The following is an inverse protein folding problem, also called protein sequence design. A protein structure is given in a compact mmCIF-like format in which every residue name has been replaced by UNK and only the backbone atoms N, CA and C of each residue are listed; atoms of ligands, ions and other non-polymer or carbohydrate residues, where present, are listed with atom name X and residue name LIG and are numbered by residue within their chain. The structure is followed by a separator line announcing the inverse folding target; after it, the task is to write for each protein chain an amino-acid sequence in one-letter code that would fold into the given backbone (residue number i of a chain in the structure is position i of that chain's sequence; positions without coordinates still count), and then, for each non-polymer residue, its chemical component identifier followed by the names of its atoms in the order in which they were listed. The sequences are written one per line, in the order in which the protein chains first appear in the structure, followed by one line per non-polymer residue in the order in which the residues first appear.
data_IF_887880388674
#
_entry.id   IF_887880388674
#
_cell.length_a   1.000
_cell.length_b   1.000
_cell.length_c   1.000
_cell.angle_alpha   90.00
_cell.angle_beta   90.00
_cell.angle_gamma   90.00
#
_symmetry.space_group_name_H-M   'P 1'
#
loop_
_entity.id
_entity.type
_entity.pdbx_description
1 polymer ?
#
# COMPACT_ATOMS: atom_id res chain seq x y z
N UNK A 1 -7.83 13.87 -10.81
CA UNK A 1 -8.84 14.83 -9.86
C UNK A 1 -8.17 15.19 -8.27
N UNK A 2 -8.00 16.09 -7.91
CA UNK A 2 -7.83 15.78 -6.38
C UNK A 2 -8.59 16.83 -5.48
N UNK A 3 -9.00 16.54 -4.34
CA UNK A 3 -9.94 16.58 -3.68
C UNK A 3 -10.09 16.53 -2.08
N UNK A 4 -11.18 17.11 -1.67
CA UNK A 4 -11.05 17.03 -0.35
C UNK A 4 -12.31 15.86 0.34
N UNK A 5 -11.98 15.16 1.32
CA UNK A 5 -12.62 13.70 1.63
C UNK A 5 -12.94 14.40 3.08
N UNK A 6 -14.57 13.95 3.60
CA UNK A 6 -14.22 13.84 5.39
C UNK A 6 -13.53 12.66 5.83
N UNK A 7 -13.08 12.94 7.22
CA UNK A 7 -12.02 12.55 8.20
C UNK A 7 -13.73 11.27 8.95
N UNK A 8 -13.53 10.40 9.00
CA UNK A 8 -14.87 9.54 9.45
C UNK A 8 -15.94 9.77 8.76
N UNK A 9 -17.52 9.64 9.99
CA UNK A 9 -18.55 9.81 9.57
C UNK A 9 -19.07 11.44 9.91
N UNK A 10 -18.21 12.31 8.93
CA UNK A 10 -19.11 13.55 9.25
C UNK A 10 -20.06 14.30 8.08
N UNK A 11 -20.35 14.88 7.92
CA UNK A 11 -21.29 15.49 7.07
C UNK A 11 -20.05 15.97 6.56
N UNK A 12 -20.33 15.89 4.28
CA UNK A 12 -19.41 17.02 3.72
C UNK A 12 -19.27 18.31 3.71
N UNK A 13 -19.05 19.26 4.11
CA UNK A 13 -19.49 20.59 4.26
C UNK A 13 -20.26 21.64 2.85
N UNK A 14 -21.43 21.59 3.42
CA UNK A 14 -22.15 21.96 2.07
C UNK A 14 -21.82 22.87 1.37
N UNK A 15 -21.25 23.86 1.67
CA UNK A 15 -20.88 24.89 1.03
C UNK A 15 -19.83 24.84 -0.54
N UNK A 16 -19.09 23.73 0.21
CA UNK A 16 -18.15 23.63 -0.68
C UNK A 16 -18.80 22.44 -2.16
N UNK A 17 -19.90 21.90 -1.83
CA UNK A 17 -20.69 20.76 -2.45
C UNK A 17 -21.25 21.83 -3.77
N UNK A 18 -21.82 22.91 -3.26
CA UNK A 18 -22.25 24.03 -4.23
C UNK A 18 -21.16 25.03 -5.47
N UNK A 19 -20.33 25.03 -4.31
CA UNK A 19 -19.07 25.61 -5.34
C UNK A 19 -18.33 24.76 -6.46
N UNK A 20 -18.63 26.02 -7.40
CA UNK A 20 -17.77 25.52 -8.82
C UNK A 20 -16.20 25.17 -8.70
N UNK A 21 -15.30 25.58 -7.95
CA UNK A 21 -14.07 25.36 -7.61
C UNK A 21 -13.25 24.52 -7.08
N UNK A 22 -11.99 23.52 -7.56
CA UNK A 22 -12.25 22.30 -7.54
C UNK A 22 -11.16 22.51 -5.68
N UNK A 23 -11.72 21.76 -4.71
CA UNK A 23 -11.46 21.78 -3.29
C UNK A 23 -10.31 21.80 -3.24
N UNK A 24 -9.29 22.80 -2.87
CA UNK A 24 -7.79 22.64 -2.11
C UNK A 24 -7.85 22.20 -0.77
N UNK A 25 -7.70 21.19 -0.49
CA UNK A 25 -6.77 20.92 0.93
C UNK A 25 -6.11 21.52 1.76
N UNK A 26 -6.27 22.46 2.49
CA UNK A 26 -5.31 23.01 3.32
C UNK A 26 -5.30 22.49 4.99
N UNK A 27 -3.83 21.61 5.35
CA UNK A 27 -4.14 21.33 6.49
C UNK A 27 -4.62 22.10 7.60
N UNK A 28 -4.15 23.48 7.72
CA UNK A 28 -4.36 24.40 8.54
C UNK A 28 -5.92 24.92 8.98
N UNK A 29 -6.70 24.24 7.79
CA UNK A 29 -8.20 24.65 7.67
C UNK A 29 -8.92 23.88 8.03
N UNK A 30 -8.33 22.60 7.42
CA UNK A 30 -9.47 21.22 7.17
C UNK A 30 -8.74 20.29 8.49
N UNK A 31 -8.75 20.33 9.16
CA UNK A 31 -8.77 19.05 10.26
C UNK A 31 -9.27 18.10 10.39
N UNK A 32 -10.53 18.30 9.92
CA UNK A 32 -11.81 17.70 10.03
C UNK A 32 -12.12 16.80 8.38
N UNK A 33 -11.39 16.96 7.19
CA UNK A 33 -11.12 16.68 6.14
C UNK A 33 -9.46 15.87 5.82
N UNK A 34 -9.38 15.01 4.81
CA UNK A 34 -8.09 14.84 3.98
C UNK A 34 -8.38 14.61 2.60
N UNK A 35 -7.28 15.41 1.91
CA UNK A 35 -7.00 15.23 0.67
C UNK A 35 -7.13 13.99 0.06
N UNK A 36 -8.29 13.68 -1.09
CA UNK A 36 -8.16 12.45 -1.85
C UNK A 36 -8.11 13.04 -3.24
N UNK A 37 -6.50 12.23 -3.47
CA UNK A 37 -6.51 12.07 -5.68
C UNK A 37 -7.20 11.15 -5.76
N UNK A 38 -7.66 11.39 -7.00
CA UNK A 38 -8.10 10.46 -7.46
C UNK A 38 -8.00 10.02 -8.95
N UNK A 39 -7.30 9.05 -9.12
CA UNK A 39 -7.37 8.20 -10.65
C UNK A 39 -8.38 7.64 -11.25
N UNK A 40 -8.41 7.63 -12.89
CA UNK A 40 -8.61 6.60 -13.78
C UNK A 40 -8.03 6.29 -14.31
N UNK A 41 -8.33 4.52 -14.54
CA UNK A 41 -7.61 3.68 -15.66
C UNK A 41 -8.50 3.10 -16.68
N UNK A 42 -8.31 3.02 -17.55
CA UNK A 42 -9.10 2.34 -18.70
C UNK A 42 -9.13 0.38 -18.19
N UNK A 43 -7.87 0.15 -18.20
CA UNK A 43 -7.44 -1.61 -17.51
C UNK A 43 -8.54 -1.37 -16.39
N UNK A 44 -8.53 -0.49 -15.39
CA UNK A 44 -9.24 -0.70 -14.03
C UNK A 44 -10.92 -0.92 -14.67
N UNK A 45 -11.15 -0.09 -15.44
CA UNK A 45 -12.69 0.14 -15.61
C UNK A 45 -13.01 -1.27 -16.23
N UNK A 46 -12.31 -1.92 -17.15
CA UNK A 46 -12.88 -3.29 -17.68
C UNK A 46 -12.87 -4.08 -16.50
N UNK A 47 -12.09 -4.20 -15.88
CA UNK A 47 -12.04 -5.37 -14.61
C UNK A 47 -12.80 -5.31 -13.33
N UNK A 48 -13.38 -3.91 -13.45
CA UNK A 48 -14.34 -3.65 -12.11
C UNK A 48 -15.31 -3.49 -12.89
N UNK A 49 -16.03 -3.52 -14.17
CA UNK A 49 -17.07 -4.15 -14.86
C UNK A 49 -17.36 -5.56 -14.75
N UNK A 50 -16.60 -6.37 -15.05
CA UNK A 50 -16.37 -7.78 -15.02
C UNK A 50 -16.83 -8.21 -13.59
N UNK A 51 -16.57 -7.86 -12.66
CA UNK A 51 -16.58 -7.97 -10.93
C UNK A 51 -17.70 -7.41 -10.61
N UNK A 52 -18.16 -6.08 -11.17
CA UNK A 52 -19.52 -5.93 -10.67
C UNK A 52 -20.52 -6.70 -11.97
N UNK A 53 -20.09 -7.10 -12.76
CA UNK A 53 -21.35 -8.33 -13.61
C UNK A 53 -21.56 -9.25 -12.38
N UNK A 54 -20.24 -9.86 -12.08
CA UNK A 54 -20.40 -11.29 -11.61
C UNK A 54 -20.80 -10.79 -10.59
N UNK A 55 -20.75 -9.94 -9.09
CA UNK A 55 -21.40 -9.47 -7.95
C UNK A 55 -23.13 -9.40 -8.49
N UNK A 56 -23.43 -9.02 -9.43
CA UNK A 56 -24.86 -8.53 -9.73
C UNK A 56 -25.40 -10.14 -9.88
N UNK A 57 -25.07 -11.46 -11.17
CA UNK A 57 -25.30 -12.25 -10.78
C UNK A 57 -25.50 -13.20 -9.64
N UNK A 58 -24.60 -12.91 -8.58
CA UNK A 58 -24.52 -12.95 -7.20
C UNK A 58 -25.97 -12.82 -6.53
N UNK A 59 -25.95 -11.35 -6.84
CA UNK A 59 -27.18 -10.65 -5.85
C UNK A 59 -28.72 -11.59 -6.77
N UNK A 60 -28.17 -11.49 -7.73
CA UNK A 60 -29.99 -12.09 -8.27
C UNK A 60 -30.34 -13.41 -7.63
N UNK A 61 -29.21 -14.16 -7.65
CA UNK A 61 -29.20 -15.29 -7.08
C UNK A 61 -29.67 -15.74 -5.65
N UNK A 62 -29.35 -14.22 -4.86
CA UNK A 62 -30.06 -14.36 -3.67
C UNK A 62 -31.64 -14.15 -3.43
N UNK A 63 -31.55 -13.10 -4.53
CA UNK A 63 -33.05 -12.55 -4.32
C UNK A 63 -33.53 -13.51 -4.94
N UNK A 64 -33.70 -14.89 -6.21
CA UNK A 64 -34.14 -15.71 -6.38
C UNK A 64 -34.27 -16.91 -5.19
N UNK A 65 -33.69 -16.64 -3.93
CA UNK A 65 -33.48 -17.76 -3.25
C UNK A 65 -32.51 -18.90 -3.43
N UNK A 66 -31.95 -18.79 -4.49
CA UNK A 66 -30.72 -19.92 -4.72
C UNK A 66 -29.30 -19.56 -3.81
N UNK A 67 -29.92 -19.06 -3.25
CA UNK A 67 -28.17 -18.52 -2.40
C UNK A 67 -28.19 -18.03 -0.99
N UNK A 68 -27.44 -17.81 -0.20
CA UNK A 68 -27.71 -17.62 1.43
C UNK A 68 -26.97 -15.95 1.14
N UNK A 69 -27.78 -15.08 2.14
CA UNK A 69 -27.34 -14.00 2.34
C UNK A 69 -26.48 -13.15 2.53
N UNK A 70 -25.72 -13.64 3.10
CA UNK A 70 -24.71 -12.90 4.18
C UNK A 70 -23.35 -12.50 3.30
N UNK A 71 -23.49 -12.60 2.68
CA UNK A 71 -22.33 -12.67 1.33
C UNK A 71 -22.66 -12.11 0.40
N UNK A 72 -23.86 -11.07 -0.33
CA UNK A 72 -24.33 -10.63 -1.41
C UNK A 72 -24.37 -9.07 -1.51
N UNK A 73 -23.23 -8.37 -2.51
CA UNK A 73 -23.12 -6.92 -2.11
C UNK A 73 -24.81 -6.70 -3.22
N UNK A 74 -25.19 -5.34 -3.44
CA UNK A 74 -26.50 -5.13 -4.02
C UNK A 74 -27.96 -5.70 -3.69
N UNK A 75 -27.85 -6.76 -2.57
CA UNK A 75 -29.29 -6.99 -1.88
C UNK A 75 -29.81 -6.28 -0.90
N UNK A 76 -31.05 -5.74 -1.10
CA UNK A 76 -31.36 -5.21 0.05
C UNK A 76 -32.98 -6.02 0.36
N UNK A 77 -33.41 -5.64 1.52
CA UNK A 77 -34.23 -6.14 2.27
C UNK A 77 -35.69 -5.21 2.35
N UNK A 78 -36.87 -5.67 1.65
CA UNK A 78 -38.09 -4.68 1.83
C UNK A 78 -39.37 -5.65 2.73
N UNK A 79 -39.53 -5.43 3.52
CA UNK A 79 -40.49 -6.08 4.23
C UNK A 79 -39.61 -7.85 4.40
N UNK A 80 -40.80 -8.68 4.14
CA UNK A 80 -40.51 -9.63 4.34
C UNK A 80 -39.54 -9.82 2.78
N UNK A 81 -39.49 -9.54 1.64
CA UNK A 81 -38.83 -10.01 0.47
C UNK A 81 -37.13 -9.43 0.38
N UNK A 82 -36.92 -9.79 -0.75
CA UNK A 82 -35.12 -9.61 -1.35
C UNK A 82 -35.52 -9.03 -2.45
N UNK A 83 -34.84 -7.99 -2.56
CA UNK A 83 -34.81 -7.09 -3.70
C UNK A 83 -33.22 -6.61 -4.42
N UNK A 84 -33.43 -6.61 -5.47
CA UNK A 84 -32.00 -5.66 -5.60
C UNK A 84 -32.08 -4.59 -5.79
N UNK A 85 -30.71 -4.46 -5.38
CA UNK A 85 -29.97 -2.82 -5.19
C UNK A 85 -29.64 -2.17 -6.31
N UNK A 86 -31.04 -1.84 -7.46
CA UNK A 86 -30.39 -1.18 -8.87
C UNK A 86 -29.13 0.19 -8.34
N UNK A 87 -30.23 1.18 -7.66
CA UNK A 87 -29.12 2.23 -7.53
C UNK A 87 -28.03 2.42 -6.63
N UNK A 88 -28.02 1.15 -5.89
CA UNK A 88 -26.26 1.60 -5.45
C UNK A 88 -25.29 0.27 -6.26
N UNK A 89 -26.15 -0.35 -7.24
CA UNK A 89 -25.00 -1.27 -8.49
C UNK A 89 -25.16 0.12 -9.10
N UNK A 90 -25.75 1.02 -9.81
CA UNK A 90 -25.81 2.03 -10.70
C UNK A 90 -24.54 3.12 -10.16
N UNK A 91 -24.60 3.36 -9.17
CA UNK A 91 -22.89 4.31 -8.45
C UNK A 91 -21.66 3.82 -8.40
N UNK A 92 -21.84 2.15 -8.20
CA UNK A 92 -21.19 1.42 -8.42
C UNK A 92 -20.29 1.40 -9.37
N UNK A 93 -21.22 1.42 -10.77
CA UNK A 93 -21.01 1.26 -12.25
C UNK A 93 -20.23 3.05 -12.49
N UNK A 94 -21.17 3.68 -12.16
CA UNK A 94 -20.47 4.77 -12.35
C UNK A 94 -19.05 5.50 -11.96
N UNK A 95 -18.63 5.15 -10.93
CA UNK A 95 -17.06 5.32 -10.20
C UNK A 95 -16.21 4.35 -10.91
N UNK A 96 -16.87 3.17 -11.42
CA UNK A 96 -15.54 1.84 -12.15
C UNK A 96 -14.61 2.65 -12.66
N UNK A 97 -13.55 2.16 -12.33
CA UNK A 97 -12.19 2.75 -13.24
C UNK A 97 -11.39 3.83 -12.26
N UNK A 98 -12.11 4.61 -11.14
CA UNK A 98 -11.97 5.40 -10.21
C UNK A 98 -10.95 4.58 -9.36
N UNK A 99 -9.59 5.11 -9.04
CA UNK A 99 -9.13 4.97 -7.75
C UNK A 99 -8.66 6.23 -6.62
N UNK A 100 -9.19 6.25 -5.32
CA UNK A 100 -8.87 7.36 -5.11
C UNK A 100 -7.83 7.07 -3.54
N UNK A 101 -7.03 7.67 -3.46
CA UNK A 101 -6.12 7.64 -2.96
C UNK A 101 -5.66 9.08 -1.67
N UNK A 102 -5.75 8.59 -0.16
CA UNK A 102 -5.62 9.67 0.73
C UNK A 102 -4.58 9.69 1.36
N UNK A 103 -4.22 10.77 1.60
CA UNK A 103 -3.20 11.58 2.22
C UNK A 103 -3.06 12.98 2.81
N UNK A 104 -2.41 13.18 3.74
CA UNK A 104 -2.14 14.15 4.62
C UNK A 104 -1.06 15.45 4.27
N UNK A 105 -0.89 15.72 2.85
CA UNK A 105 0.49 15.81 2.51
C UNK A 105 -0.01 16.91 1.44
N UNK A 106 0.11 17.98 1.91
CA UNK A 106 -0.49 19.35 0.69
C UNK A 106 -0.43 19.30 -0.48
N UNK A 107 -0.64 20.34 -1.48
CA UNK A 107 -0.58 20.33 -2.86
C UNK A 107 0.81 20.32 -3.25
N UNK A 108 0.89 21.85 -2.45
CA UNK A 108 2.43 22.22 -2.68
C UNK A 108 3.98 21.45 -2.25
N UNK A 109 3.55 20.60 -1.60
CA UNK A 109 4.80 19.34 -0.64
C UNK A 109 4.71 18.07 -2.01
N UNK A 110 3.50 18.08 -2.17
CA UNK A 110 3.28 16.75 -3.44
C UNK A 110 2.10 16.94 -4.00
N UNK A 111 2.35 17.14 -5.17
CA UNK A 111 1.55 17.19 -6.80
C UNK A 111 0.30 15.23 -6.84
N UNK A 112 -0.94 15.89 -7.15
CA UNK A 112 -1.40 14.65 -7.31
C UNK A 112 -0.99 13.49 -7.83
N UNK A 113 -0.13 13.62 -9.09
CA UNK A 113 0.89 12.73 -9.74
C UNK A 113 1.96 12.03 -9.41
N UNK A 114 2.62 13.01 -8.47
CA UNK A 114 3.22 12.17 -7.32
C UNK A 114 2.67 11.23 -6.26
N UNK A 115 1.92 11.75 -5.44
CA UNK A 115 1.08 11.20 -4.89
C UNK A 115 0.93 9.71 -5.58
N UNK A 116 0.09 9.87 -6.72
CA UNK A 116 -0.34 8.45 -7.31
C UNK A 116 0.99 7.48 -7.74
N UNK A 117 2.31 8.30 -8.09
CA UNK A 117 3.20 7.62 -8.25
C UNK A 117 3.89 6.41 -6.94
N UNK A 118 4.31 7.63 -5.57
CA UNK A 118 4.96 7.24 -4.83
C UNK A 118 3.69 6.36 -4.33
N UNK A 119 2.66 6.38 -3.96
CA UNK A 119 1.08 5.08 -3.93
C UNK A 119 1.61 3.91 -4.69
N UNK A 120 1.85 3.98 -6.13
CA UNK A 120 2.63 2.74 -6.56
C UNK A 120 3.90 2.03 -6.41
N UNK A 121 4.98 3.22 -5.90
CA UNK A 121 6.25 2.96 -5.25
C UNK A 121 5.88 1.73 -3.74
N UNK A 122 5.08 2.17 -3.34
CA UNK A 122 4.52 1.36 -2.24
C UNK A 122 4.02 -0.20 -2.23
N UNK A 123 3.49 -0.65 -3.52
CA UNK A 123 3.77 -2.01 -3.85
C UNK A 123 5.38 -2.66 -3.87
N UNK A 124 5.97 -1.99 -4.27
CA UNK A 124 7.55 -2.47 -4.08
C UNK A 124 8.22 -2.86 -2.63
N UNK A 125 7.50 -1.66 -1.99
CA UNK A 125 7.95 -2.10 -0.21
C UNK A 125 6.99 -3.23 0.12
N UNK A 126 5.61 -3.08 -0.31
CA UNK A 126 4.68 -4.74 0.05
C UNK A 126 5.52 -5.94 -0.70
N UNK A 127 6.08 -5.64 -1.58
CA UNK A 127 6.66 -6.92 -2.44
C UNK A 127 8.50 -7.04 -1.48
N UNK A 128 9.12 -6.00 -1.13
CA UNK A 128 10.15 -6.40 -0.28
C UNK A 128 9.80 -6.68 1.09
N UNK A 129 8.83 -6.38 1.87
CA UNK A 129 8.16 -6.94 2.96
C UNK A 129 7.68 -8.47 2.90
N UNK A 130 6.87 -8.92 1.53
CA UNK A 130 6.38 -9.90 1.37
C UNK A 130 7.97 -11.12 1.52
N UNK A 131 8.87 -10.31 0.31
CA UNK A 131 10.32 -11.41 0.57
C UNK A 131 11.02 -11.16 1.98
N UNK A 132 10.79 -10.03 2.67
CA UNK A 132 11.06 -10.08 4.17
C UNK A 132 10.54 -10.77 5.11
N UNK A 133 9.04 -11.34 4.61
CA UNK A 133 7.95 -12.45 5.22
C UNK A 133 9.04 -13.44 5.53
N UNK A 134 9.01 -13.70 4.20
CA UNK A 134 9.66 -15.25 4.46
C UNK A 134 11.66 -15.62 4.17
N UNK A 135 12.56 -13.95 3.91
CA UNK A 135 13.64 -14.13 4.44
C UNK A 135 14.15 -13.27 5.67
N UNK A 136 13.05 -12.64 6.42
CA UNK A 136 13.52 -11.75 7.76
C UNK A 136 12.52 -11.93 8.77
N UNK A 137 11.47 -12.93 8.62
CA UNK A 137 10.70 -13.31 9.67
C UNK A 137 9.79 -11.58 10.74
N UNK A 138 9.95 -10.58 9.97
CA UNK A 138 9.01 -9.72 10.04
C UNK A 138 7.72 -9.66 10.00
N UNK A 139 6.76 -10.65 10.86
CA UNK A 139 5.52 -10.72 11.26
C UNK A 139 5.30 -9.76 12.48
N UNK A 140 4.59 -8.84 12.28
CA UNK A 140 3.63 -8.28 14.20
C UNK A 140 2.37 -9.62 14.20
N UNK A 141 2.18 -10.32 13.93
CA UNK A 141 1.13 -10.74 14.44
C UNK A 141 0.44 -10.64 15.95
N UNK A 142 0.91 -9.60 16.47
CA UNK A 142 0.11 -9.50 17.93
C UNK A 142 0.26 -8.04 18.27
N UNK A 143 0.77 -7.23 17.70
CA UNK A 143 0.96 -5.68 18.02
C UNK A 143 -0.62 -4.84 18.18
N UNK A 144 -0.95 -4.70 19.12
CA UNK A 144 -2.17 -3.77 19.28
C UNK A 144 -1.82 -2.24 19.81
N UNK A 145 -0.61 -2.00 20.35
CA UNK A 145 -0.60 -0.46 20.83
C UNK A 145 0.41 0.25 20.16
N UNK A 146 -0.18 1.64 20.01
CA UNK A 146 0.13 2.68 19.01
C UNK A 146 1.33 2.60 18.92
N UNK A 147 2.14 2.64 20.19
CA UNK A 147 3.97 2.53 20.36
C UNK A 147 4.38 1.40 18.82
N UNK A 148 3.63 0.30 19.38
CA UNK A 148 4.22 -1.20 18.58
C UNK A 148 3.95 -1.45 16.70
N UNK A 149 2.88 -0.11 16.90
CA UNK A 149 2.03 0.08 15.35
C UNK A 149 3.61 1.43 14.61
N UNK A 150 3.60 2.37 15.32
CA UNK A 150 4.78 3.51 15.11
C UNK A 150 6.07 2.90 15.22
N UNK A 151 6.89 1.94 16.04
CA UNK A 151 7.60 1.44 15.69
C UNK A 151 7.89 0.73 14.64
N UNK A 152 6.87 -0.29 13.99
CA UNK A 152 7.30 -1.57 12.93
C UNK A 152 7.14 -0.56 11.69
N UNK A 153 5.86 0.37 11.51
CA UNK A 153 6.20 1.29 10.35
C UNK A 153 7.73 1.81 10.64
N UNK A 154 8.03 2.54 11.25
CA UNK A 154 9.65 3.14 11.49
C UNK A 154 10.63 2.34 10.88
N UNK A 155 10.60 0.89 11.48
CA UNK A 155 11.48 -0.11 11.22
C UNK A 155 11.24 -0.37 9.21
N UNK A 156 10.09 -0.55 9.52
CA UNK A 156 9.79 -1.05 7.96
C UNK A 156 10.52 0.56 6.77
N UNK A 157 9.70 1.34 6.90
CA UNK A 157 10.50 2.88 6.54
C UNK A 157 11.68 2.82 6.12
N UNK A 158 12.68 2.22 7.26
CA UNK A 158 14.02 2.78 7.47
C UNK A 158 15.10 1.50 6.88
N UNK A 159 13.88 0.10 6.70
CA UNK A 159 14.42 -0.74 6.27
C UNK A 159 14.42 -0.57 4.27
N UNK A 160 13.26 -0.12 3.87
CA UNK A 160 12.91 0.65 2.46
C UNK A 160 14.10 1.37 2.26
N UNK A 161 14.00 2.42 2.64
CA UNK A 161 15.34 3.46 2.41
C UNK A 161 16.16 2.97 2.37
N UNK A 162 16.67 2.07 3.04
CA UNK A 162 17.59 1.41 2.68
C UNK A 162 17.82 0.70 1.78
N UNK A 163 16.97 -0.07 1.59
CA UNK A 163 16.59 -1.36 0.01
C UNK A 163 17.02 0.24 -0.97
N UNK A 164 16.09 1.03 -0.81
CA UNK A 164 16.20 1.69 -2.56
C UNK A 164 17.57 2.46 -2.23
N UNK A 165 17.84 3.20 -1.56
CA UNK A 165 19.56 3.49 -1.67
C UNK A 165 20.56 2.73 -2.24
N UNK A 166 20.48 1.15 -1.68
CA UNK A 166 21.35 0.44 -2.06
C UNK A 166 20.83 0.10 -3.67
N UNK A 167 19.68 -0.15 -4.61
CA UNK A 167 19.14 -0.35 -5.71
C UNK A 167 19.74 0.82 -6.54
N UNK A 168 19.84 2.18 -6.04
CA UNK A 168 20.42 3.23 -6.85
C UNK A 168 21.46 3.20 -6.73
N UNK A 169 22.64 3.12 -5.98
CA UNK A 169 23.77 3.08 -5.85
C UNK A 169 24.10 1.70 -6.92
N UNK A 170 23.68 0.71 -6.82
CA UNK A 170 24.53 -0.37 -7.46
C UNK A 170 24.02 -0.94 -8.80
N UNK A 171 22.61 -0.29 -8.67
CA UNK A 171 21.99 -0.63 -10.31
C UNK A 171 21.30 -1.98 -10.05
N UNK A 172 21.48 -3.14 -9.07
CA UNK A 172 21.48 -4.30 -9.10
C UNK A 172 19.79 -4.76 -8.71
N UNK A 173 18.98 -5.37 -8.81
CA UNK A 173 17.62 -5.89 -8.06
C UNK A 173 18.07 -6.14 -6.45
N UNK A 174 17.31 -5.64 -5.74
CA UNK A 174 17.16 -6.27 -4.09
C UNK A 174 17.66 -7.59 -3.50
N UNK A 175 17.12 -8.36 -4.51
CA UNK A 175 16.92 -9.81 -4.45
C UNK A 175 18.60 -10.30 -4.25
N UNK A 176 19.10 -9.70 -5.51
CA UNK A 176 20.57 -10.17 -5.73
C UNK A 176 21.40 -9.50 -4.81
N UNK A 177 21.40 -8.56 -4.29
CA UNK A 177 22.24 -7.45 -3.29
C UNK A 177 22.35 -8.41 -2.34
N UNK A 178 20.71 -8.83 -1.46
CA UNK A 178 20.66 -9.67 -0.72
C UNK A 178 21.56 -11.06 -0.12
N UNK A 179 21.01 -11.85 -1.87
CA UNK A 179 21.49 -13.34 -1.41
C UNK A 179 22.85 -13.22 -1.59
N UNK A 180 23.82 -11.78 -2.85
CA UNK A 180 25.23 -11.94 -2.74
C UNK A 180 26.02 -11.56 -1.37
N UNK A 181 25.62 -10.38 -0.50
CA UNK A 181 25.70 -10.13 0.66
C UNK A 181 25.44 -10.76 2.21
N UNK A 182 24.18 -11.35 2.19
CA UNK A 182 24.02 -12.49 2.87
C UNK A 182 25.03 -13.13 3.35
N UNK A 183 26.09 -14.10 2.77
CA UNK A 183 26.77 -14.95 3.35
C UNK A 183 28.21 -14.49 4.10
N UNK A 184 28.41 -13.01 3.70
CA UNK A 184 28.89 -12.46 4.35
C UNK A 184 28.95 -12.08 5.85
N UNK A 185 29.34 -12.61 6.65
CA UNK A 185 29.04 -12.65 8.24
C UNK A 185 30.32 -12.67 8.66
N UNK A 186 30.66 -12.08 9.55
CA UNK A 186 31.99 -12.23 10.47
C UNK A 186 31.70 -13.05 11.48
N UNK A 187 32.77 -14.02 11.25
CA UNK A 187 31.96 -15.47 12.56
C UNK A 187 33.68 -15.03 13.59
N UNK A 188 33.00 -14.98 14.78
CA UNK A 188 33.62 -15.50 16.15
C UNK A 188 33.57 -16.63 16.62
N UNK A 189 35.09 -17.45 16.63
CA UNK A 189 34.84 -18.21 17.46
C UNK A 189 35.50 -18.24 18.07
N UNK A 190 35.31 -19.37 19.39
CA UNK A 190 36.88 -19.16 20.68
C UNK A 190 37.23 -20.91 20.55
N UNK A 191 38.07 -21.09 20.07
CA UNK A 191 39.16 -22.19 19.89
C UNK A 191 40.34 -22.10 21.42
N UNK A 192 39.89 -22.92 22.34
CA UNK A 192 40.99 -22.86 23.27
C UNK A 192 40.36 -21.57 24.17
N UNK A 193 41.58 -20.73 24.71
CA UNK A 193 41.34 -19.48 25.47
C UNK A 193 41.73 -18.32 24.67
N UNK A 194 41.58 -19.01 22.71
CA UNK A 194 42.18 -18.03 21.70
C UNK A 194 40.36 -17.24 21.22
N UNK A 195 39.97 -16.06 21.28
CA UNK A 195 38.97 -15.84 20.24
C UNK A 195 39.70 -15.31 18.83
N UNK A 196 38.96 -16.10 17.80
CA UNK A 196 39.45 -16.38 16.24
C UNK A 196 38.28 -15.38 15.64
N UNK A 197 38.61 -14.54 14.86
CA UNK A 197 37.55 -13.90 13.66
C UNK A 197 38.06 -14.13 12.91
N UNK A 198 37.41 -15.20 12.16
CA UNK A 198 37.34 -15.22 10.93
C UNK A 198 36.20 -14.07 9.68
N UNK A 199 37.24 -13.37 8.98
CA UNK A 199 36.74 -12.50 7.74
C UNK A 199 36.25 -13.39 6.66
N UNK A 200 35.06 -12.84 6.16
CA UNK A 200 34.34 -13.56 5.26
C UNK A 200 34.87 -13.76 4.22
N UNK A 201 34.96 -14.40 3.52
CA UNK A 201 35.43 -14.62 1.67
C UNK A 201 34.46 -13.76 0.83
N UNK A 202 35.27 -12.22 0.39
CA UNK A 202 34.52 -12.33 -0.47
C UNK A 202 34.07 -12.26 -1.77
N UNK A 203 34.06 -13.04 -2.38
CA UNK A 203 33.48 -13.00 -3.88
C UNK A 203 33.71 -12.43 -4.35
N UNK A 204 34.11 -11.83 -5.97
CA UNK A 204 34.57 -10.23 -6.55
C UNK A 204 33.10 -9.95 -6.95
N UNK A 205 32.06 -10.67 -6.79
CA UNK A 205 30.77 -10.56 -7.21
C UNK A 205 30.02 -9.33 -6.29
N UNK A 206 30.67 -9.79 -4.87
CA UNK A 206 30.38 -8.85 -3.89
C UNK A 206 31.14 -7.74 -3.51
N UNK A 207 32.47 -7.99 -3.79
CA UNK A 207 33.12 -6.70 -3.85
C UNK A 207 33.24 -5.41 -4.65
N UNK A 208 32.43 -5.60 -6.14
CA UNK A 208 31.29 -4.88 -6.77
C UNK A 208 30.41 -4.24 -6.16
N UNK A 209 29.66 -4.70 -5.37
CA UNK A 209 28.44 -4.42 -4.81
C UNK A 209 29.08 -3.17 -3.66
N UNK A 210 30.04 -3.81 -2.91
CA UNK A 210 30.08 -3.28 -1.76
C UNK A 210 30.87 -1.44 -2.17
N UNK A 211 31.88 -1.56 -2.80
CA UNK A 211 32.40 -0.76 -4.24
C UNK A 211 31.38 0.30 -4.46
N UNK A 212 29.71 0.00 -4.97
CA UNK A 212 29.14 0.45 -5.75
C UNK A 212 28.23 0.85 -4.53
N UNK A 213 28.28 0.48 -2.97
CA UNK A 213 27.78 0.95 -2.22
C UNK A 213 28.33 2.04 -1.14
N UNK A 214 30.31 1.94 -1.42
CA UNK A 214 31.18 3.18 -0.72
C UNK A 214 31.28 2.28 0.61
N UNK A 215 31.32 1.20 0.77
CA UNK A 215 31.47 0.65 2.23
C UNK A 215 33.22 -0.06 1.67
N UNK A 216 34.14 0.16 2.38
CA UNK A 216 35.26 0.23 2.03
C UNK A 216 35.53 -1.07 3.12
N UNK A 217 35.84 -2.12 2.85
CA UNK A 217 36.66 -3.43 3.31
C UNK A 217 38.12 -3.47 3.81
#
# INVERSE_FOLDING_TARGET
MDTVTTRGRHQPNPDRINDPDEPVWDPSADAKHWRAVWQYRAKRAHRDVTTLEAQRQRAMRVVEGNQAVKSARFVKTQGATRVFDQTTFDRATQIAGWKGYITNLDADTMGAAEVVASYHQLWHVEQSFRMSKTDLRARPMFHHTRDAIEAHLTVVFTALAVARYMQTQTGVSLKRIITTLKPLREFTGQLGDHEITFPPDIPADAQQLLDGLNITS
#
